data_IF_175011405087
#
_entry.id   IF_175011405087
#
_cell.length_a   1.000
_cell.length_b   1.000
_cell.length_c   1.000
_cell.angle_alpha   90.00
_cell.angle_beta   90.00
_cell.angle_gamma   90.00
#
_symmetry.space_group_name_H-M   'P 1'
#
loop_
_entity.id
_entity.type
_entity.pdbx_description
1 polymer ?
#
# COMPACT_ATOMS: atom_id res chain seq x y z
N UNK A 1 2.94 -17.25 -4.82
CA UNK A 1 2.89 -17.49 -6.40
C UNK A 1 3.86 -16.43 -6.93
N UNK A 2 4.81 -15.98 -7.32
CA UNK A 2 5.01 -14.68 -8.10
C UNK A 2 4.18 -13.64 -8.92
N UNK A 3 3.81 -12.64 -8.43
CA UNK A 3 2.92 -11.94 -9.23
C UNK A 3 3.38 -10.50 -9.72
N UNK A 4 4.37 -10.59 -9.47
CA UNK A 4 5.20 -9.40 -9.52
C UNK A 4 5.69 -9.25 -11.57
N UNK A 5 5.17 -7.78 -11.85
CA UNK A 5 5.75 -7.49 -13.30
C UNK A 5 6.73 -6.57 -13.45
N UNK A 6 7.61 -6.49 -14.85
CA UNK A 6 8.33 -5.82 -14.90
C UNK A 6 8.16 -4.38 -15.57
N UNK A 7 8.67 -3.00 -14.61
CA UNK A 7 7.94 -2.19 -15.32
C UNK A 7 8.07 -1.69 -15.91
N UNK A 8 9.11 -2.28 -16.55
CA UNK A 8 9.96 -1.50 -18.41
C UNK A 8 8.98 -2.12 -19.16
N UNK A 9 8.70 -3.16 -19.09
CA UNK A 9 7.88 -4.03 -20.60
C UNK A 9 6.79 -4.57 -20.11
N UNK A 10 6.55 -5.14 -18.68
CA UNK A 10 5.09 -5.84 -18.44
C UNK A 10 5.22 -6.97 -18.17
N UNK A 11 6.72 -7.71 -18.90
CA UNK A 11 6.88 -9.31 -18.75
C UNK A 11 7.28 -9.72 -17.11
N UNK A 12 6.38 -10.86 -16.92
CA UNK A 12 6.55 -11.74 -15.59
C UNK A 12 8.24 -11.82 -14.87
N UNK A 13 8.42 -10.96 -13.62
CA UNK A 13 9.56 -10.77 -12.98
C UNK A 13 9.99 -12.58 -12.53
N UNK A 14 11.01 -13.36 -12.34
CA UNK A 14 11.39 -14.22 -11.63
C UNK A 14 12.65 -13.96 -10.89
N UNK A 15 12.34 -14.84 -9.97
CA UNK A 15 13.71 -14.73 -8.82
C UNK A 15 15.17 -15.61 -9.49
N UNK A 16 15.51 -14.93 -9.78
CA UNK A 16 17.10 -15.11 -10.38
C UNK A 16 18.44 -14.49 -9.10
N UNK A 17 18.82 -15.51 -8.07
CA UNK A 17 19.89 -15.28 -7.09
C UNK A 17 19.49 -14.17 -6.10
N UNK A 18 19.77 -13.23 -6.37
CA UNK A 18 19.59 -12.32 -5.38
C UNK A 18 18.84 -10.82 -6.13
N UNK A 19 18.20 -11.32 -7.64
CA UNK A 19 17.68 -10.17 -8.64
C UNK A 19 16.49 -10.64 -8.73
N UNK A 20 15.32 -9.63 -9.20
CA UNK A 20 14.23 -10.14 -9.73
C UNK A 20 14.38 -10.00 -11.34
N UNK A 21 14.31 -10.89 -12.43
CA UNK A 21 14.51 -10.78 -14.02
C UNK A 21 13.58 -11.36 -14.65
N UNK A 22 13.43 -10.31 -15.75
CA UNK A 22 12.52 -10.90 -16.88
C UNK A 22 12.82 -11.44 -18.29
N UNK A 23 12.14 -12.34 -18.72
CA UNK A 23 12.73 -12.74 -20.11
C UNK A 23 13.54 -11.69 -21.37
N UNK A 24 13.36 -10.38 -20.82
CA UNK A 24 13.69 -9.43 -21.77
C UNK A 24 14.85 -8.66 -20.86
N UNK A 25 15.65 -9.18 -19.81
CA UNK A 25 16.88 -9.16 -19.52
C UNK A 25 16.85 -8.04 -18.59
N UNK A 26 15.21 -7.07 -17.88
CA UNK A 26 15.58 -6.30 -17.20
C UNK A 26 15.68 -6.81 -16.32
N UNK A 27 16.42 -6.56 -15.06
CA UNK A 27 17.38 -6.86 -13.76
C UNK A 27 16.72 -5.96 -12.31
N UNK A 28 16.57 -6.05 -11.77
CA UNK A 28 16.19 -5.42 -9.80
C UNK A 28 16.32 -6.10 -8.93
N UNK A 29 17.69 -5.38 -8.51
CA UNK A 29 18.08 -6.42 -7.19
C UNK A 29 17.49 -6.24 -5.79
N UNK A 30 17.37 -7.50 -4.84
CA UNK A 30 16.85 -7.51 -3.84
C UNK A 30 17.81 -6.82 -2.76
N UNK A 31 16.90 -5.80 -2.13
CA UNK A 31 18.04 -5.51 -1.00
C UNK A 31 17.73 -6.48 -0.24
N UNK A 32 18.80 -6.37 1.17
CA UNK A 32 19.79 -7.09 1.97
C UNK A 32 18.06 -6.67 3.51
N UNK A 33 17.17 -6.07 3.17
CA UNK A 33 15.83 -6.17 3.68
C UNK A 33 14.70 -7.36 3.17
N UNK A 34 15.02 -7.66 1.99
CA UNK A 34 13.98 -8.61 1.35
C UNK A 34 12.99 -8.01 0.08
N UNK A 35 13.18 -6.61 0.18
CA UNK A 35 11.92 -5.50 -1.00
C UNK A 35 12.83 -5.55 -2.74
N UNK A 36 12.27 -5.51 -3.39
CA UNK A 36 12.29 -4.54 -4.62
C UNK A 36 12.34 -3.39 -4.73
N UNK A 37 13.25 -2.32 -5.71
CA UNK A 37 13.17 -1.47 -6.13
C UNK A 37 12.76 -1.74 -7.60
N UNK A 38 11.25 -1.36 -8.05
CA UNK A 38 10.55 -1.13 -9.33
C UNK A 38 10.05 0.22 -9.61
N UNK A 39 10.32 1.06 -9.10
CA UNK A 39 9.82 2.26 -9.25
C UNK A 39 11.11 3.10 -10.52
N UNK A 40 10.65 3.14 -11.51
CA UNK A 40 11.05 4.02 -12.83
C UNK A 40 11.37 5.42 -12.34
N UNK A 41 12.91 5.80 -11.81
CA UNK A 41 13.06 6.86 -11.56
C UNK A 41 12.96 7.99 -13.45
N UNK A 42 11.93 8.46 -13.59
CA UNK A 42 12.34 9.53 -14.14
C UNK A 42 13.09 10.69 -14.03
N UNK A 43 14.34 11.19 -14.87
CA UNK A 43 15.14 12.12 -14.20
C UNK A 43 14.92 13.53 -13.62
N UNK A 44 13.65 13.63 -13.61
CA UNK A 44 13.07 15.14 -12.92
C UNK A 44 13.16 14.29 -10.79
N UNK A 45 14.29 15.18 -10.13
CA UNK A 45 14.60 15.14 -9.05
C UNK A 45 13.59 15.55 -8.23
N UNK A 46 12.60 15.17 -8.37
CA UNK A 46 11.52 15.15 -6.95
C UNK A 46 11.12 14.33 -6.04
N UNK A 47 12.04 14.52 -4.84
CA UNK A 47 11.55 13.82 -4.06
C UNK A 47 10.27 13.14 -3.55
N UNK A 48 9.51 12.11 -3.93
CA UNK A 48 8.19 11.35 -3.65
C UNK A 48 8.53 10.40 -2.91
N UNK A 49 7.41 10.98 -1.48
CA UNK A 49 7.23 10.14 -0.78
C UNK A 49 7.38 11.17 0.86
N UNK A 50 7.23 9.89 1.71
CA UNK A 50 7.98 10.85 2.89
C UNK A 50 9.10 10.93 3.25
N UNK A 51 9.53 11.86 3.93
CA UNK A 51 11.43 11.87 4.45
C UNK A 51 11.23 11.03 5.42
N UNK A 52 12.50 10.38 5.41
CA UNK A 52 12.79 9.58 6.29
C UNK A 52 12.86 9.87 7.75
N UNK A 53 12.69 11.17 8.26
CA UNK A 53 12.19 12.12 9.50
C UNK A 53 10.60 11.21 9.98
N UNK A 54 10.01 12.18 9.21
CA UNK A 54 8.26 11.52 8.81
C UNK A 54 7.77 10.20 8.91
N UNK A 55 8.76 9.32 8.60
CA UNK A 55 8.40 8.19 8.31
C UNK A 55 8.35 7.62 9.53
N UNK A 56 9.70 7.72 10.14
CA UNK A 56 10.01 7.36 11.85
C UNK A 56 9.11 7.80 13.03
N UNK A 57 8.41 8.64 12.81
CA UNK A 57 7.50 9.86 13.94
C UNK A 57 6.38 9.36 13.33
N UNK A 58 5.98 8.39 11.85
CA UNK A 58 4.56 8.18 11.82
C UNK A 58 4.91 6.65 12.93
N UNK A 59 5.55 5.71 12.41
CA UNK A 59 6.27 4.55 12.92
C UNK A 59 5.83 4.82 14.53
N UNK A 60 6.62 5.60 15.21
CA UNK A 60 6.38 5.87 16.69
C UNK A 60 5.01 5.83 17.20
N UNK A 61 4.55 6.63 16.32
CA UNK A 61 3.19 7.31 16.47
C UNK A 61 1.84 5.94 16.42
N UNK A 62 1.90 4.98 15.05
CA UNK A 62 1.31 3.62 15.03
C UNK A 62 2.25 3.00 16.16
N UNK A 63 2.84 2.56 16.80
CA UNK A 63 3.32 2.01 17.38
C UNK A 63 2.94 1.89 19.15
N UNK A 64 2.64 3.24 18.94
CA UNK A 64 1.63 3.23 20.62
C UNK A 64 0.25 2.80 20.42
N UNK A 65 -0.34 2.29 19.23
CA UNK A 65 -1.53 1.18 19.21
C UNK A 65 -2.56 1.99 19.43
N UNK A 66 -2.76 3.28 18.43
CA UNK A 66 -3.83 4.17 18.86
C UNK A 66 -4.53 3.87 18.03
N UNK A 67 -4.31 3.15 16.86
CA UNK A 67 -4.56 2.92 15.51
C UNK A 67 -4.92 0.92 15.29
N UNK A 68 -4.56 0.34 16.52
CA UNK A 68 -4.59 -1.15 16.50
C UNK A 68 -6.12 -1.05 16.44
N UNK A 69 -7.38 -1.19 17.22
CA UNK A 69 -8.71 -1.33 16.35
C UNK A 69 -8.90 -1.28 15.14
N UNK A 70 -8.46 -0.40 14.27
CA UNK A 70 -8.68 -0.50 12.82
C UNK A 70 -8.17 -1.41 12.40
N UNK A 71 -6.64 -1.43 12.69
CA UNK A 71 -5.35 -2.61 12.15
C UNK A 71 -6.64 -4.00 12.53
N UNK A 72 -6.80 -4.32 13.14
CA UNK A 72 -7.32 -5.55 13.59
C UNK A 72 -8.73 -5.74 12.88
N UNK A 73 -9.21 -4.63 12.65
CA UNK A 73 -10.92 -4.95 11.89
C UNK A 73 -10.42 -4.88 10.21
N UNK A 74 -9.39 -4.53 9.85
CA UNK A 74 -9.16 -4.63 8.15
C UNK A 74 -8.57 -5.82 8.10
N UNK A 75 -7.39 -6.00 9.31
CA UNK A 75 -7.03 -7.79 8.70
C UNK A 75 -8.00 -8.93 9.21
N UNK A 76 -8.78 -8.29 9.84
CA UNK A 76 -10.36 -9.80 10.55
C UNK A 76 -10.85 -9.65 8.39
N UNK A 77 -10.85 -8.68 7.40
CA UNK A 77 -11.24 -8.59 6.52
C UNK A 77 -10.79 -8.83 4.96
N UNK A 78 -9.13 -9.36 5.54
CA UNK A 78 -8.39 -9.87 4.18
C UNK A 78 -8.53 -11.33 4.27
N UNK A 79 -8.15 -12.21 2.86
CA UNK A 79 -8.43 -13.41 2.95
C UNK A 79 -7.93 -13.36 1.06
N UNK A 80 -7.40 -14.59 0.74
CA UNK A 80 -6.58 -14.94 -0.03
C UNK A 80 -5.51 -14.40 -0.49
N UNK A 81 -5.13 -13.61 -1.63
CA UNK A 81 -3.88 -12.54 -2.43
C UNK A 81 -3.94 -11.45 -2.06
N UNK A 82 -3.39 -10.63 -0.80
CA UNK A 82 -3.79 -9.28 -0.53
C UNK A 82 -2.41 -8.77 -1.41
N UNK A 83 -2.97 -7.02 -1.61
CA UNK A 83 -1.97 -6.12 -1.44
C UNK A 83 -2.40 -5.30 -0.82
N UNK A 84 -1.62 -4.55 -0.20
CA UNK A 84 -1.08 -3.42 0.76
C UNK A 84 -0.73 -2.41 -0.41
N UNK A 85 -1.88 -1.31 -0.70
CA UNK A 85 -1.76 0.07 -1.31
C UNK A 85 -0.78 0.79 -0.74
N UNK A 86 -0.23 1.46 -1.25
CA UNK A 86 1.02 2.68 -0.31
C UNK A 86 0.68 2.11 0.97
N UNK A 87 1.58 1.13 1.40
CA UNK A 87 1.67 0.38 2.70
C UNK A 87 2.30 0.56 3.98
N UNK A 88 2.98 1.97 3.39
CA UNK A 88 3.86 2.55 4.23
C UNK A 88 4.66 1.44 4.77
N UNK A 89 4.78 1.97 5.98
CA UNK A 89 5.58 0.80 6.92
C UNK A 89 5.14 -0.54 7.45
N UNK A 90 4.05 -0.84 6.80
CA UNK A 90 3.25 -2.48 7.14
C UNK A 90 2.96 -2.32 8.31
N UNK A 91 2.09 -1.34 9.01
CA UNK A 91 1.39 -1.49 10.22
C UNK A 91 0.57 -2.33 10.04
N UNK A 92 -0.28 -2.31 9.00
CA UNK A 92 -1.47 -2.82 8.78
C UNK A 92 -1.33 -4.50 8.58
N UNK A 93 -0.15 -4.89 7.90
CA UNK A 93 0.22 -5.80 7.50
C UNK A 93 0.52 -7.30 8.41
N UNK A 94 -0.84 -7.31 9.35
CA UNK A 94 -0.81 -8.32 10.22
C UNK A 94 -1.71 -9.19 9.87
N UNK A 95 -1.09 -10.08 8.62
CA UNK A 95 -2.09 -11.05 7.86
C UNK A 95 -0.75 -12.43 7.67
N UNK A 96 -1.45 -13.63 7.91
CA UNK A 96 -1.10 -14.86 7.66
C UNK A 96 -1.01 -15.89 6.64
N UNK A 97 -1.34 -14.36 5.46
CA UNK A 97 -1.59 -15.46 4.06
C UNK A 97 -0.46 -14.20 2.83
N UNK A 98 -0.51 -14.84 1.79
CA UNK A 98 0.49 -14.12 0.99
C UNK A 98 -0.06 -12.90 0.52
N UNK A 99 0.63 -11.95 1.10
CA UNK A 99 0.79 -10.41 1.24
C UNK A 99 1.76 -9.87 0.37
N UNK A 100 1.40 -8.86 -0.88
CA UNK A 100 2.26 -7.88 -1.51
C UNK A 100 1.83 -6.38 -0.90
N UNK A 101 2.98 -5.53 -0.41
CA UNK A 101 2.94 -4.39 -0.06
C UNK A 101 3.73 -3.41 -0.68
N UNK A 102 3.18 -1.96 -1.31
CA UNK A 102 4.23 -1.27 -2.10
C UNK A 102 3.71 0.06 -1.68
N UNK A 103 4.79 0.56 -1.64
CA UNK A 103 4.73 2.59 -0.76
C UNK A 103 5.75 3.02 -2.60
N UNK A 104 5.87 4.28 -2.58
CA UNK A 104 6.56 4.97 -3.57
C UNK A 104 7.73 5.26 -2.50
N UNK A 105 7.73 5.69 -1.12
CA UNK A 105 8.60 5.47 -0.08
C UNK A 105 9.74 4.40 0.18
N UNK A 106 10.84 4.78 -0.40
CA UNK A 106 12.12 3.43 -0.50
C UNK A 106 11.86 3.48 1.45
N UNK A 107 12.24 4.52 2.12
CA UNK A 107 12.02 4.16 3.49
C UNK A 107 11.14 2.99 3.82
N UNK A 108 9.82 3.68 3.92
CA UNK A 108 9.05 2.90 4.37
C UNK A 108 8.38 1.54 3.86
N UNK A 109 9.20 1.33 2.45
CA UNK A 109 8.94 0.04 1.83
C UNK A 109 10.34 -0.85 2.87
N UNK A 110 11.53 -0.12 3.16
CA UNK A 110 12.65 -0.64 4.00
C UNK A 110 11.82 -0.88 5.30
N UNK A 111 11.35 -0.07 6.09
CA UNK A 111 10.86 -0.28 7.30
C UNK A 111 9.65 -1.04 7.22
N UNK A 112 8.79 -1.72 6.25
CA UNK A 112 7.27 -2.65 6.17
C UNK A 112 9.01 -3.99 6.23
N UNK A 113 9.82 -4.35 5.18
CA UNK A 113 10.02 -5.53 5.22
C UNK A 113 11.54 -5.63 6.05
N UNK A 114 11.45 -4.96 6.79
CA UNK A 114 12.74 -4.92 7.97
C UNK A 114 11.55 -5.80 9.33
N UNK A 115 10.67 -5.26 9.39
CA UNK A 115 9.42 -5.82 10.34
C UNK A 115 8.81 -7.24 9.75
N UNK A 116 8.36 -7.14 8.89
CA UNK A 116 7.39 -8.48 8.11
C UNK A 116 8.23 -9.07 6.87
N UNK A 117 9.47 -10.30 7.26
CA UNK A 117 10.18 -11.05 6.50
C UNK A 117 9.16 -11.95 6.02
N UNK A 118 7.59 -12.02 6.12
CA UNK A 118 7.06 -13.37 5.64
C UNK A 118 6.18 -12.88 3.69
N UNK A 119 6.51 -11.61 4.05
CA UNK A 119 5.51 -10.86 3.05
C UNK A 119 6.48 -9.99 2.10
N UNK A 120 5.74 -10.05 1.17
CA UNK A 120 6.53 -9.37 -0.36
C UNK A 120 6.46 -7.84 -0.33
N UNK A 121 7.50 -7.11 -0.29
CA UNK A 121 7.54 -5.71 -0.29
C UNK A 121 8.52 -4.78 -1.60
N UNK A 122 7.82 -3.98 -2.22
CA UNK A 122 8.60 -3.18 -3.31
C UNK A 122 8.31 -2.10 -3.40
N UNK A 123 9.35 -1.13 -4.11
CA UNK A 123 8.77 0.38 -4.22
C UNK A 123 8.39 0.31 -5.53
N UNK A 124 7.18 1.24 -5.54
CA UNK A 124 6.15 1.37 -6.74
C UNK A 124 5.48 2.34 -6.99
N UNK A 125 5.17 3.18 -7.95
CA UNK A 125 4.08 4.08 -8.32
C UNK A 125 3.05 3.46 -8.67
N UNK A 126 1.67 3.84 -7.48
CA UNK A 126 0.00 4.13 -7.97
C UNK A 126 -0.27 3.89 -8.83
N UNK A 127 0.29 4.79 -9.77
CA UNK A 127 0.06 5.19 -11.45
C UNK A 127 0.20 3.96 -12.31
N UNK A 128 0.91 3.16 -12.02
CA UNK A 128 1.40 1.76 -12.62
C UNK A 128 1.85 1.08 -11.56
N UNK A 129 0.99 -0.09 -11.38
CA UNK A 129 1.34 -1.20 -10.08
C UNK A 129 1.98 -2.46 -10.67
N UNK A 130 3.09 -2.45 -10.62
CA UNK A 130 4.04 -3.54 -11.61
C UNK A 130 3.84 -4.90 -11.17
N UNK A 131 2.05 -5.42 -10.88
CA UNK A 131 1.40 -6.45 -10.86
C UNK A 131 0.37 -7.00 -11.61
N UNK A 132 0.89 -8.58 -11.99
CA UNK A 132 -0.43 -9.31 -12.79
C UNK A 132 -1.36 -8.90 -12.67
N UNK A 133 -1.91 -8.27 -13.84
CA UNK A 133 -3.62 -8.43 -13.69
C UNK A 133 -4.51 -9.47 -13.12
N UNK A 134 -5.99 -9.30 -12.58
CA UNK A 134 -6.78 -10.69 -12.46
C UNK A 134 -6.05 -11.24 -10.97
N UNK A 135 -5.12 -10.92 -10.41
CA UNK A 135 -3.84 -11.40 -9.27
C UNK A 135 -4.26 -11.43 -8.01
N UNK A 136 -5.03 -10.33 -7.57
CA UNK A 136 -5.41 -9.83 -6.04
C UNK A 136 -6.59 -10.60 -5.76
N UNK A 137 -6.76 -10.68 -4.55
CA UNK A 137 -8.13 -11.12 -4.09
C UNK A 137 -8.43 -10.12 -2.80
N UNK A 138 -7.82 -9.63 -2.72
CA UNK A 138 -8.41 -8.69 -1.73
C UNK A 138 -7.17 -7.23 -1.82
N UNK A 139 -7.47 -6.68 -2.24
CA UNK A 139 -6.65 -4.93 -1.86
C UNK A 139 -6.88 -3.86 -0.89
N UNK A 140 -5.84 -3.59 -0.16
CA UNK A 140 -6.03 -2.71 1.16
C UNK A 140 -5.52 -1.41 0.36
N UNK A 141 -6.60 -0.48 1.11
CA UNK A 141 -6.43 1.07 0.81
C UNK A 141 -6.65 1.96 1.77
N UNK A 142 -5.65 2.31 2.67
CA UNK A 142 -5.80 3.50 3.59
C UNK A 142 -5.15 4.47 3.63
N UNK A 143 -5.74 5.18 4.04
CA UNK A 143 -5.50 6.57 3.98
C UNK A 143 -4.90 7.07 2.64
N UNK A 144 -5.13 6.70 1.61
CA UNK A 144 -3.91 6.75 0.36
C UNK A 144 -4.75 7.06 -1.29
N UNK A 145 -3.65 8.01 -1.89
CA UNK A 145 -4.54 8.29 -2.98
C UNK A 145 -5.05 7.24 -3.80
N UNK A 146 -6.93 7.66 -4.62
CA UNK A 146 -6.83 6.56 -4.89
C UNK A 146 -6.81 6.71 -7.06
N UNK A 147 -6.84 5.56 -7.15
CA UNK A 147 -6.77 5.11 -8.62
C UNK A 147 -7.29 3.85 -8.76
N UNK A 148 -8.58 3.94 -8.99
CA UNK A 148 -9.31 3.19 -9.78
C UNK A 148 -9.21 2.14 -11.14
N UNK A 149 -8.35 2.37 -11.61
CA UNK A 149 -8.03 1.53 -13.15
C UNK A 149 -6.97 0.83 -12.35
N UNK A 150 -6.09 1.29 -11.63
CA UNK A 150 -5.01 -0.12 -11.14
C UNK A 150 -5.63 -0.43 -10.38
N UNK A 151 -6.73 -0.27 -9.30
CA UNK A 151 -7.46 -1.41 -8.41
C UNK A 151 -8.20 -2.30 -8.94
N UNK A 152 -8.97 -1.74 -10.09
CA UNK A 152 -9.62 -2.35 -10.63
C UNK A 152 -8.71 -3.70 -11.76
N UNK A 153 -7.82 -3.24 -12.57
CA UNK A 153 -7.29 -4.28 -13.18
C UNK A 153 -6.42 -5.14 -12.57
N UNK A 154 -5.87 -5.20 -11.21
CA UNK A 154 -4.95 -6.02 -10.30
C UNK A 154 -5.91 -6.98 -9.44
N UNK A 155 -7.24 -6.60 -9.69
CA UNK A 155 -8.03 -7.39 -8.55
C UNK A 155 -8.65 -8.83 -9.78
N UNK A 156 -8.82 -9.67 -8.89
CA UNK A 156 -9.88 -10.98 -9.91
C UNK A 156 -10.98 -10.74 -10.05
N UNK A 157 -11.96 -11.56 -10.92
CA UNK A 157 -13.17 -11.14 -10.76
C UNK A 157 -13.59 -11.35 -9.53
N UNK A 158 -14.61 -10.56 -8.95
CA UNK A 158 -15.08 -11.11 -7.83
C UNK A 158 -13.77 -10.66 -6.66
N UNK A 159 -13.00 -10.47 -7.10
CA UNK A 159 -11.85 -9.92 -5.67
C UNK A 159 -12.86 -8.49 -4.96
N UNK A 160 -11.97 -8.01 -3.64
CA UNK A 160 -12.40 -7.02 -3.08
C UNK A 160 -11.60 -5.81 -3.04
N UNK A 161 -12.20 -4.48 -3.24
CA UNK A 161 -11.43 -3.21 -2.21
C UNK A 161 -11.44 -3.26 -1.19
N UNK A 162 -10.51 -3.11 -0.05
CA UNK A 162 -10.91 -2.84 0.95
C UNK A 162 -10.38 -1.51 1.56
N UNK A 163 -11.43 0.01 1.52
CA UNK A 163 -10.50 1.36 1.55
C UNK A 163 -11.31 2.20 2.59
N UNK A 164 -10.19 2.75 3.21
CA UNK A 164 -10.19 3.36 4.68
C UNK A 164 -10.18 5.36 4.12
N UNK A 165 -11.16 5.65 4.45
CA UNK A 165 -11.02 7.31 4.40
C UNK A 165 -11.14 8.10 5.96
N UNK A 166 -10.89 8.78 6.29
CA UNK A 166 -11.12 10.08 7.13
C UNK A 166 -12.57 10.15 7.67
N UNK A 167 -12.90 9.72 8.68
CA UNK A 167 -14.31 10.06 8.95
C UNK A 167 -14.42 11.77 9.24
N UNK A 168 -15.50 12.56 9.18
CA UNK A 168 -15.58 13.85 9.23
C UNK A 168 -14.79 14.54 10.24
N UNK A 169 -14.59 13.80 11.68
CA UNK A 169 -14.24 14.54 12.93
C UNK A 169 -12.45 13.74 13.22
N UNK A 170 -12.57 12.79 12.23
CA UNK A 170 -10.80 12.49 12.56
C UNK A 170 -9.90 13.17 13.12
N UNK A 171 -9.24 13.17 14.39
CA UNK A 171 -8.33 14.20 14.61
C UNK A 171 -8.88 15.47 14.65
N UNK A 172 -10.25 15.48 15.16
CA UNK A 172 -10.17 16.96 15.19
C UNK A 172 -9.72 17.69 16.57
N UNK A 173 -9.63 16.68 17.57
CA UNK A 173 -9.13 17.32 19.09
C UNK A 173 -7.58 17.90 18.52
N UNK A 174 -7.11 17.27 17.54
CA UNK A 174 -5.08 17.58 17.39
C UNK A 174 -5.39 18.62 16.44
N UNK A 175 -6.07 18.57 15.60
CA UNK A 175 -6.95 20.04 14.37
C UNK A 175 -6.77 20.95 15.50
N UNK A 176 -8.07 21.35 16.17
CA UNK A 176 -8.56 22.43 17.41
C UNK A 176 -7.18 22.74 18.36
N UNK A 177 -6.00 22.51 17.94
CA UNK A 177 -4.91 22.82 18.76
C UNK A 177 -3.64 23.20 18.03
N UNK A 178 -3.73 22.32 16.49
CA UNK A 178 -2.62 22.77 15.90
C UNK A 178 -3.02 24.07 14.77
N UNK A 179 -4.45 24.14 14.25
CA UNK A 179 -4.82 25.35 13.43
C UNK A 179 -5.83 26.27 14.60
N UNK A 180 -5.70 27.72 14.06
CA UNK A 180 -6.42 28.73 14.30
C UNK A 180 -7.76 28.16 13.74
N UNK A 181 -8.12 27.87 12.49
CA UNK A 181 -9.29 27.64 12.04
C UNK A 181 -9.17 25.81 11.60
N UNK A 182 -10.03 25.11 12.29
CA UNK A 182 -10.01 23.83 12.28
C UNK A 182 -10.89 23.07 10.79
N UNK A 183 -10.68 22.27 10.86
CA UNK A 183 -11.54 22.24 9.11
C UNK A 183 -11.87 20.45 9.64
N UNK A 184 -13.18 20.63 8.84
CA UNK A 184 -13.40 18.75 9.25
C UNK A 184 -12.88 18.22 7.61
N UNK A 185 -12.92 16.81 7.97
CA UNK A 185 -12.46 16.42 6.45
C UNK A 185 -14.01 15.68 5.83
N UNK A 186 -13.76 15.67 4.21
CA UNK A 186 -14.82 15.03 3.37
C UNK A 186 -14.69 13.37 3.18
N UNK A 187 -16.13 12.93 4.02
CA UNK A 187 -15.60 11.62 4.56
C UNK A 187 -16.95 10.74 3.17
N UNK A 188 -16.40 11.97 2.18
CA UNK A 188 -17.75 11.07 0.86
C UNK A 188 -16.42 9.71 0.25
N UNK A 189 -17.12 8.46 0.28
CA UNK A 189 -16.37 7.89 -0.93
C UNK A 189 -16.27 8.28 -2.03
N UNK A 190 -14.69 7.52 -2.50
CA UNK A 190 -14.23 7.72 -3.97
C UNK A 190 -15.70 7.51 -4.60
N UNK A 191 -15.78 7.98 -5.38
CA UNK A 191 -17.15 7.92 -7.24
C UNK A 191 -16.21 6.92 -7.70
N UNK A 192 -16.79 5.43 -8.21
CA UNK A 192 -16.38 4.82 -8.89
C UNK A 192 -17.26 3.93 -10.34
N UNK A 193 -16.44 4.09 -11.20
CA UNK A 193 -17.44 3.34 -12.44
C UNK A 193 -17.18 2.16 -12.82
N UNK A 194 -16.05 1.64 -12.14
CA UNK A 194 -15.62 0.23 -12.28
C UNK A 194 -15.80 -0.74 -11.11
N UNK A 195 -15.56 -0.49 -10.07
CA UNK A 195 -15.93 -0.58 -8.64
C UNK A 195 -17.46 -0.31 -8.31
N UNK A 196 -17.93 -1.44 -7.60
CA UNK A 196 -19.69 -1.65 -6.93
C UNK A 196 -19.34 -1.31 -5.57
N UNK A 197 -19.76 -0.32 -4.55
CA UNK A 197 -19.95 -0.39 -2.95
C UNK A 197 -20.95 -1.33 -2.90
N UNK A 198 -20.38 -2.07 -1.80
CA UNK A 198 -21.01 -3.19 -1.36
C UNK A 198 -21.45 -3.24 0.14
N UNK A 199 -20.50 -2.42 0.90
CA UNK A 199 -20.97 -2.04 2.18
C UNK A 199 -19.99 -0.71 2.88
N UNK A 200 -20.71 0.42 3.44
CA UNK A 200 -19.58 1.24 4.22
C UNK A 200 -19.74 1.23 5.86
N UNK A 201 -18.71 1.05 6.55
CA UNK A 201 -18.90 0.95 7.99
C UNK A 201 -18.30 2.39 8.83
N UNK A 202 -18.84 2.65 9.44
CA UNK A 202 -17.99 4.06 10.39
C UNK A 202 -17.10 2.76 11.60
N UNK A 203 -16.06 3.35 11.60
CA UNK A 203 -15.41 2.83 13.09
C UNK A 203 -14.64 3.68 13.44
N UNK A 204 -14.94 3.52 14.98
CA UNK A 204 -14.33 4.67 15.83
C UNK A 204 -13.77 3.67 17.25
N UNK A 205 -12.67 4.21 18.58
CA UNK A 205 -12.26 3.74 19.43
C UNK A 205 -13.22 4.22 20.18
#
# INVERSE_FOLDING_TARGET
>A
MNILTCPVCGEKLNIDGKAFKCANSHSFDIAKQGYVNLLLTNKSGDKKGDSRESAHSRREFLQKGYYSFLRDYVTSKLGGTVLDICCGEGYYDEYQGELYGFDISREMVRLAASARKEHNYFVANLANIPIEDNSIDTAMHLFAPFNEKEFYRVLKKGGRLLSVIPGEDHLIELKNILYSTPYKNDEKAPQTELLKLKSKNKISD
#
